data_IF_516267573553
#
_entry.id   IF_516267573553
#
_cell.length_a   1.000
_cell.length_b   1.000
_cell.length_c   1.000
_cell.angle_alpha   90.00
_cell.angle_beta   90.00
_cell.angle_gamma   90.00
#
_symmetry.space_group_name_H-M   'P 1'
#
loop_
_entity.id
_entity.type
_entity.pdbx_description
1 polymer ?
#
# COMPACT_ATOMS: atom_id res chain seq x y z
N UNK A 1 -21.63 -9.77 13.17
CA UNK A 1 -21.10 -8.96 13.03
C UNK A 1 -19.59 -8.66 13.79
N UNK A 2 -18.75 -9.85 13.58
CA UNK A 2 -17.25 -10.03 13.76
C UNK A 2 -16.37 -10.04 12.16
N UNK A 3 -17.53 -10.43 11.72
CA UNK A 3 -16.85 -10.83 10.38
C UNK A 3 -16.03 -9.57 9.72
N UNK A 4 -16.88 -8.50 10.09
CA UNK A 4 -16.79 -7.20 9.35
C UNK A 4 -15.28 -6.32 9.91
N UNK A 5 -15.56 -6.85 11.26
CA UNK A 5 -14.06 -6.43 12.18
C UNK A 5 -13.53 -7.09 11.27
N UNK A 6 -13.18 -8.41 11.99
CA UNK A 6 -11.27 -8.79 11.47
C UNK A 6 -11.61 -8.62 10.32
N UNK A 7 -12.34 -8.30 8.86
CA UNK A 7 -11.46 -7.68 7.71
C UNK A 7 -11.18 -6.54 8.04
N UNK A 8 -11.68 -5.70 8.82
CA UNK A 8 -11.50 -4.47 8.74
C UNK A 8 -9.64 -4.79 9.44
N UNK A 9 -9.90 -5.27 10.26
CA UNK A 9 -8.53 -5.18 10.67
C UNK A 9 -7.47 -5.71 9.90
N UNK A 10 -7.57 -6.37 9.27
CA UNK A 10 -6.47 -7.08 8.13
C UNK A 10 -6.65 -5.93 7.19
N UNK A 11 -7.27 -5.44 6.67
CA UNK A 11 -7.00 -4.17 5.65
C UNK A 11 -6.31 -3.23 6.45
N UNK A 12 -6.58 -2.72 7.59
CA UNK A 12 -5.37 -1.86 8.36
C UNK A 12 -4.35 -2.10 8.35
N UNK A 13 -4.32 -3.63 9.03
CA UNK A 13 -2.97 -4.25 8.72
C UNK A 13 -2.04 -4.14 7.74
N UNK A 14 -2.54 -4.82 6.52
CA UNK A 14 -1.80 -4.49 5.10
C UNK A 14 -1.43 -3.86 5.05
N UNK A 15 -2.41 -2.47 5.01
CA UNK A 15 -2.01 -0.87 4.96
C UNK A 15 -0.55 -0.51 5.94
N UNK A 16 -0.75 -0.67 6.61
CA UNK A 16 0.78 -0.29 7.88
C UNK A 16 1.97 -1.16 7.27
N UNK A 17 1.97 -2.69 7.06
CA UNK A 17 2.53 -3.37 6.87
C UNK A 17 3.34 -3.04 4.95
N UNK A 18 2.52 -2.36 4.26
CA UNK A 18 2.71 -2.23 2.62
C UNK A 18 3.80 -0.84 3.53
N UNK A 19 3.43 -0.32 4.00
CA UNK A 19 3.63 1.39 4.30
C UNK A 19 5.10 1.02 5.32
N UNK A 20 5.49 0.21 5.68
CA UNK A 20 6.45 -0.07 6.32
C UNK A 20 7.52 -0.71 5.32
N UNK A 21 6.89 -1.79 4.47
CA UNK A 21 8.02 -2.09 3.20
C UNK A 21 8.13 -1.18 2.83
N UNK A 22 7.33 -0.27 2.19
CA UNK A 22 8.01 0.96 1.19
C UNK A 22 9.16 1.92 1.98
N UNK A 23 8.74 2.08 2.77
CA UNK A 23 9.71 3.03 3.67
C UNK A 23 11.12 2.42 3.49
N UNK A 24 11.22 0.80 4.12
CA UNK A 24 12.46 0.77 4.06
C UNK A 24 12.99 0.25 2.38
N UNK A 25 11.97 0.09 1.61
CA UNK A 25 12.90 -0.04 0.22
C UNK A 25 13.19 1.27 -0.09
N UNK A 26 12.69 2.69 0.16
CA UNK A 26 12.84 3.80 -0.63
C UNK A 26 13.74 4.59 0.68
N UNK A 27 14.43 4.04 1.39
CA UNK A 27 14.96 4.37 2.71
C UNK A 27 14.18 5.84 3.11
N UNK A 28 12.96 5.82 3.33
CA UNK A 28 11.95 7.20 3.94
C UNK A 28 11.90 6.94 5.45
N UNK A 29 12.82 6.01 5.86
CA UNK A 29 12.76 5.87 7.87
C UNK A 29 11.27 5.77 8.11
N UNK A 30 10.95 6.48 8.83
CA UNK A 30 9.47 6.63 8.89
C UNK A 30 8.07 7.17 8.51
N UNK A 31 8.51 7.91 7.55
CA UNK A 31 8.02 8.86 6.38
C UNK A 31 6.83 7.67 5.74
N UNK A 32 5.47 7.22 6.52
CA UNK A 32 4.40 6.61 6.15
C UNK A 32 3.72 7.48 5.31
N UNK A 33 3.82 8.44 5.40
CA UNK A 33 2.75 9.04 4.37
C UNK A 33 3.21 8.97 2.77
N UNK A 34 4.43 9.69 2.73
CA UNK A 34 5.23 9.09 1.60
C UNK A 34 5.25 8.13 1.38
N UNK A 35 5.85 6.86 2.07
CA UNK A 35 5.62 5.64 1.88
C UNK A 35 4.12 4.96 1.24
N UNK A 36 3.13 5.58 1.82
CA UNK A 36 1.53 5.04 1.49
C UNK A 36 1.63 5.55 -0.32
N UNK A 37 2.04 6.53 -0.14
CA UNK A 37 1.36 7.23 -1.58
C UNK A 37 2.53 6.87 -2.86
N UNK A 38 3.94 6.24 -2.27
CA UNK A 38 4.41 5.66 -3.48
C UNK A 38 4.05 4.52 -3.47
N UNK A 39 3.53 3.23 -2.37
CA UNK A 39 3.19 1.95 -2.87
C UNK A 39 1.52 1.96 -3.38
N UNK A 40 0.82 3.00 -2.86
CA UNK A 40 -0.71 3.30 -4.12
C UNK A 40 -0.14 3.71 -5.47
N UNK A 41 0.49 4.64 -5.89
CA UNK A 41 1.22 4.71 -7.15
C UNK A 41 1.42 3.54 -7.92
N UNK A 42 2.52 3.06 -7.58
CA UNK A 42 3.32 1.98 -7.67
C UNK A 42 2.24 1.10 -8.67
N UNK A 43 1.64 0.43 -7.25
CA UNK A 43 0.45 -0.20 -7.98
C UNK A 43 -0.62 -0.11 -8.70
N UNK A 44 -0.77 1.37 -8.40
CA UNK A 44 -1.91 1.79 -10.42
C UNK A 44 -0.73 1.89 -11.20
N UNK A 45 0.43 2.33 -11.41
CA UNK A 45 1.28 2.25 -12.60
C UNK A 45 1.09 0.95 -13.07
N UNK A 46 1.63 -0.13 -12.08
CA UNK A 46 1.31 -1.43 -12.42
C UNK A 46 1.26 -1.54 -13.83
N UNK A 47 -0.66 -1.79 -13.07
CA UNK A 47 -1.97 -1.92 -13.83
C UNK A 47 -2.05 -1.47 -15.00
N UNK A 48 -1.47 -0.07 -14.96
CA UNK A 48 -1.61 0.90 -16.06
C UNK A 48 -1.15 0.57 -17.39
N UNK A 49 0.24 0.13 -16.69
CA UNK A 49 1.52 -0.14 -18.03
C UNK A 49 0.83 -1.87 -18.22
N UNK A 50 0.71 -2.39 -17.95
CA UNK A 50 -0.21 -3.88 -18.09
C UNK A 50 -1.12 -3.88 -19.19
N UNK A 51 -2.14 -2.92 -18.64
CA UNK A 51 -3.29 -2.55 -19.32
C UNK A 51 -3.20 -1.58 -21.28
N UNK A 52 -1.91 -0.95 -21.09
CA UNK A 52 -0.86 -0.54 -22.20
C UNK A 52 -2.37 1.13 -22.81
N UNK A 53 -1.93 1.55 -23.25
CA UNK A 53 -2.53 2.77 -23.81
C UNK A 53 -4.10 2.22 -24.11
N UNK A 54 -5.26 2.67 -23.60
CA UNK A 54 -6.66 2.44 -23.61
C UNK A 54 -7.61 3.51 -24.38
#
# INVERSE_FOLDING_TARGET
MSVYSGRLKDIMTNILNTAKTTAETYGLSKDYLASVNISTFENVAKAMIVKGIV
#
